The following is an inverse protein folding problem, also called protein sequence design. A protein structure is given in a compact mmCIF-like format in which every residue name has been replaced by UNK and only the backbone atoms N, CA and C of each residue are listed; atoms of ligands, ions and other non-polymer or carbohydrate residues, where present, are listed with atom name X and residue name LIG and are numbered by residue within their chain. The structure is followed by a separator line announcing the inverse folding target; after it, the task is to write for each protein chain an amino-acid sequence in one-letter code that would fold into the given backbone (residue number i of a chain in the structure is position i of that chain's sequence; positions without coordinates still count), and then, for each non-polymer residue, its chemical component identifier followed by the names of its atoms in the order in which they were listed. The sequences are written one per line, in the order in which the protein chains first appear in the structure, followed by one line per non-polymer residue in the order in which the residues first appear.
data_IF_412197508354
#
_entry.id   IF_412197508354
#
_cell.length_a   1.000
_cell.length_b   1.000
_cell.length_c   1.000
_cell.angle_alpha   90.00
_cell.angle_beta   90.00
_cell.angle_gamma   90.00
#
_symmetry.space_group_name_H-M   'P 1'
#
loop_
_entity.id
_entity.type
_entity.pdbx_description
1 polymer ?
#
# COMPACT_ATOMS: atom_id res chain seq x y z
N UNK A 1 -11.85 16.24 -2.23
CA UNK A 1 -11.56 15.79 -4.23
C UNK A 1 -10.45 16.32 -4.78
N UNK A 2 -9.10 16.72 -4.12
CA UNK A 2 -8.00 16.96 -4.89
C UNK A 2 -7.27 15.99 -4.55
N UNK A 3 -7.13 15.19 -3.46
CA UNK A 3 -6.08 14.47 -3.49
C UNK A 3 -5.94 13.45 -4.46
N UNK A 4 -6.82 12.88 -4.90
CA UNK A 4 -7.37 11.57 -6.10
C UNK A 4 -6.57 12.11 -7.59
N UNK A 5 -7.02 13.66 -7.47
CA UNK A 5 -6.13 14.69 -9.10
C UNK A 5 -5.06 14.57 -8.88
N UNK A 6 -4.46 14.77 -7.62
CA UNK A 6 -2.74 14.74 -7.48
C UNK A 6 -2.25 13.58 -7.79
N UNK A 7 -2.83 12.11 -6.89
CA UNK A 7 -2.24 11.00 -7.20
C UNK A 7 -2.19 10.59 -8.33
N UNK A 8 -3.63 10.56 -9.08
CA UNK A 8 -3.47 10.38 -10.64
C UNK A 8 -2.41 11.13 -11.52
N UNK A 9 -2.42 12.37 -11.12
CA UNK A 9 -1.01 13.14 -11.93
C UNK A 9 0.15 12.63 -11.77
N UNK A 10 0.37 12.58 -10.21
CA UNK A 10 1.80 11.52 -9.65
C UNK A 10 1.91 10.32 -10.40
N UNK A 11 0.81 9.45 -10.88
CA UNK A 11 0.94 7.91 -11.55
C UNK A 11 1.11 8.67 -13.18
N UNK A 12 0.72 9.93 -13.42
CA UNK A 12 0.99 9.97 -15.21
C UNK A 12 1.45 10.74 -15.45
N UNK A 13 2.92 11.25 -14.75
CA UNK A 13 4.16 12.07 -14.48
C UNK A 13 5.11 10.97 -15.67
N UNK A 14 5.39 12.03 -16.84
CA UNK A 14 5.98 11.37 -18.46
C UNK A 14 7.10 10.62 -18.15
N UNK A 15 8.48 10.69 -17.00
CA UNK A 15 8.99 9.65 -16.93
C UNK A 15 8.93 8.68 -15.95
N UNK A 16 7.96 8.61 -15.44
CA UNK A 16 7.61 6.73 -15.43
C UNK A 16 7.26 6.16 -16.67
N UNK A 17 7.92 4.99 -17.21
CA UNK A 17 8.02 4.31 -18.45
C UNK A 17 6.57 3.68 -18.13
N UNK A 18 5.56 4.20 -18.87
CA UNK A 18 3.88 3.95 -19.29
C UNK A 18 4.28 2.54 -19.72
N UNK A 19 4.17 1.55 -18.95
CA UNK A 19 3.76 0.16 -18.74
C UNK A 19 2.49 0.02 -19.76
N UNK A 20 2.31 -0.99 -21.04
CA UNK A 20 1.27 -1.09 -21.71
C UNK A 20 -0.26 -1.26 -20.46
N UNK A 21 -1.34 -0.87 -20.60
CA UNK A 21 -2.71 -1.11 -20.00
C UNK A 21 -2.47 -2.36 -19.49
N UNK A 22 -2.13 -3.30 -20.13
CA UNK A 22 -1.95 -4.75 -20.12
C UNK A 22 -0.97 -5.36 -18.73
N UNK A 23 0.24 -5.04 -19.05
CA UNK A 23 1.40 -5.27 -17.63
C UNK A 23 0.88 -4.57 -16.88
N UNK A 24 0.41 -3.23 -17.10
CA UNK A 24 -0.08 -2.50 -16.06
C UNK A 24 -1.28 -3.09 -14.44
N UNK A 25 -2.09 -3.96 -15.15
CA UNK A 25 -3.61 -4.71 -14.77
C UNK A 25 -2.87 -6.15 -14.25
N UNK A 26 -1.47 -6.31 -14.65
CA UNK A 26 -1.11 -7.81 -13.99
C UNK A 26 0.02 -7.50 -12.57
N UNK A 27 0.14 -5.92 -12.81
CA UNK A 27 1.20 -5.47 -11.61
C UNK A 27 0.91 -4.57 -10.53
N UNK A 28 -0.45 -4.08 -10.66
CA UNK A 28 -0.99 -3.77 -9.46
C UNK A 28 -2.04 -4.97 -8.77
N UNK A 29 -0.96 -5.29 -7.91
CA UNK A 29 -1.42 -6.28 -7.06
C UNK A 29 -2.00 -5.41 -5.91
N UNK A 30 -3.05 -5.25 -5.45
CA UNK A 30 -3.96 -4.79 -4.11
C UNK A 30 -3.51 -5.67 -3.49
N UNK A 31 -2.29 -5.78 -2.44
CA UNK A 31 -2.11 -6.77 -1.45
C UNK A 31 -2.80 -6.88 -0.45
N UNK A 32 -4.03 -7.30 0.26
CA UNK A 32 -5.07 -6.85 0.97
C UNK A 32 -4.08 -7.65 2.47
N UNK A 33 -3.84 -6.48 3.28
CA UNK A 33 -3.22 -7.37 4.88
C UNK A 33 -4.39 -7.77 5.75
N UNK A 34 -5.18 -8.59 5.52
CA UNK A 34 -6.30 -8.84 5.96
C UNK A 34 -6.49 -9.80 7.14
N UNK A 35 -5.26 -10.72 7.54
CA UNK A 35 -5.38 -12.20 7.96
C UNK A 35 -5.11 -11.65 9.51
N UNK A 36 -4.03 -11.15 9.66
CA UNK A 36 -3.77 -10.39 11.02
C UNK A 36 -5.15 -10.04 11.78
N UNK A 37 -6.28 -9.49 11.60
CA UNK A 37 -7.15 -8.69 11.94
C UNK A 37 -8.33 -9.95 12.03
N UNK A 38 -8.33 -10.94 11.50
CA UNK A 38 -9.49 -11.90 11.76
C UNK A 38 -8.89 -12.92 12.45
N UNK A 39 -7.10 -12.79 12.78
CA UNK A 39 -7.16 -14.07 13.90
C UNK A 39 -7.23 -13.32 15.23
N UNK A 40 -7.19 -12.22 15.98
CA UNK A 40 -7.65 -11.42 17.06
C UNK A 40 -9.48 -11.67 17.13
N UNK A 41 -9.06 -12.27 18.20
CA UNK A 41 -10.49 -12.50 18.97
C UNK A 41 -10.85 -11.21 19.30
N UNK A 42 -12.26 -11.14 19.18
CA UNK A 42 -13.71 -10.17 19.63
C UNK A 42 -13.51 -10.16 21.34
N UNK A 43 -14.31 -8.67 21.49
CA UNK A 43 -14.36 -8.74 23.25
C UNK A 43 -12.92 -8.56 23.76
N UNK A 44 -11.44 -8.42 23.20
CA UNK A 44 -10.66 -8.35 24.37
C UNK A 44 -10.57 -6.91 24.74
N UNK A 45 -10.42 -6.36 25.81
CA UNK A 45 -10.61 -4.98 27.24
C UNK A 45 -9.71 -4.71 26.20
N UNK A 46 -10.05 -3.35 25.43
CA UNK A 46 -9.49 -2.18 24.89
C UNK A 46 -7.97 -1.83 26.03
N UNK A 47 -7.02 -1.28 25.08
CA UNK A 47 -5.76 -0.65 26.06
C UNK A 47 -6.28 0.76 26.47
N UNK A 48 -5.30 1.64 26.56
CA UNK A 48 -5.49 2.59 27.76
C UNK A 48 -6.09 3.71 26.75
N UNK A 49 -6.04 3.66 25.07
CA UNK A 49 -6.60 4.46 24.13
C UNK A 49 -8.22 4.13 23.94
N UNK A 50 -8.66 3.33 24.84
CA UNK A 50 -10.19 2.56 24.51
C UNK A 50 -10.71 1.96 23.10
N UNK A 51 -9.51 1.82 22.32
CA UNK A 51 -10.45 1.43 21.06
C UNK A 51 -10.06 -0.39 20.47
N UNK A 52 -11.17 -0.46 20.08
CA UNK A 52 -11.28 -1.72 20.19
C UNK A 52 -10.87 -2.61 18.87
N UNK A 53 -11.14 -3.78 18.77
CA UNK A 53 -10.67 -4.75 16.73
C UNK A 53 -12.08 -4.63 16.30
N UNK A 54 -12.76 -4.67 16.55
CA UNK A 54 -14.55 -4.13 15.80
C UNK A 54 -14.10 -2.74 15.19
N UNK A 55 -13.76 -1.71 15.65
CA UNK A 55 -13.65 -0.47 14.99
C UNK A 55 -12.65 -0.25 14.03
N UNK A 56 -11.48 -1.49 13.67
CA UNK A 56 -10.66 -1.43 12.97
C UNK A 56 -11.00 -2.37 11.46
N UNK A 57 -12.05 -3.32 12.01
CA UNK A 57 -12.43 -4.45 11.03
C UNK A 57 -13.22 -3.58 10.09
N UNK A 58 -14.73 -2.86 11.01
CA UNK A 58 -15.28 -1.83 10.58
C UNK A 58 -16.18 -0.53 10.37
N UNK A 59 -15.33 0.38 10.82
CA UNK A 59 -15.40 1.55 10.60
C UNK A 59 -14.35 1.97 9.78
N UNK A 60 -12.82 1.41 9.69
CA UNK A 60 -12.10 1.76 8.51
C UNK A 60 -11.82 1.82 7.73
N UNK A 61 -11.83 2.34 6.58
CA UNK A 61 -11.83 2.39 4.73
C UNK A 61 -11.08 0.99 4.75
N UNK A 62 -11.50 -0.24 3.25
CA UNK A 62 -10.51 -1.48 3.19
C UNK A 62 -9.39 -0.55 3.24
N UNK A 63 -8.86 0.47 2.41
CA UNK A 63 -8.29 0.81 1.70
C UNK A 63 -6.76 1.07 2.20
N UNK A 64 -7.28 1.69 3.99
CA UNK A 64 -5.95 1.25 4.87
C UNK A 64 -4.93 0.44 4.89
N UNK A 65 -5.90 -0.67 4.61
CA UNK A 65 -4.64 -2.35 4.05
C UNK A 65 -4.38 -2.30 3.14
N UNK A 66 -4.55 -1.98 2.32
CA UNK A 66 -4.30 -1.65 0.67
C UNK A 66 -2.81 -1.05 0.62
N UNK A 67 -1.95 -1.66 -1.02
CA UNK A 67 -1.28 -0.97 -1.21
C UNK A 67 -0.84 -1.34 -2.12
N UNK A 68 -0.67 0.17 -3.03
CA UNK A 68 -0.60 0.20 -4.16
C UNK A 68 0.58 0.14 -4.66
N UNK A 69 0.74 -0.88 -5.54
CA UNK A 69 2.83 -1.47 -6.11
C UNK A 69 2.61 -0.66 -7.50
N UNK A 70 3.87 -0.03 -7.95
CA UNK A 70 4.08 0.58 -8.77
C UNK A 70 5.31 0.22 -9.15
N UNK A 71 5.85 0.08 -10.57
CA UNK A 71 7.17 -0.20 -10.95
C UNK A 71 7.68 0.97 -11.45
N UNK A 72 9.14 1.21 -11.40
CA UNK A 72 10.11 2.31 -11.68
C UNK A 72 11.03 1.69 -12.83
N UNK A 73 11.28 1.71 -13.89
CA UNK A 73 11.76 0.98 -14.69
C UNK A 73 13.36 1.63 -14.30
N UNK A 74 13.68 0.98 -14.55
CA UNK A 74 16.02 1.17 -14.41
C UNK A 74 16.42 1.85 -15.31
N UNK A 75 17.79 3.12 -14.99
CA UNK A 75 17.35 3.77 -16.58
C UNK A 75 18.61 2.75 -17.38
N UNK A 76 18.49 3.04 -18.48
CA UNK A 76 19.01 2.51 -19.30
C UNK A 76 19.19 0.61 -19.66
N UNK A 77 18.02 0.05 -19.25
CA UNK A 77 18.03 -1.09 -19.01
C UNK A 77 16.47 -1.32 -20.30
N UNK A 78 16.16 -2.21 -20.39
CA UNK A 78 15.25 -2.98 -21.63
C UNK A 78 13.89 -2.44 -21.46
N UNK A 79 13.10 -2.43 -21.80
CA UNK A 79 11.55 -2.07 -21.45
C UNK A 79 11.02 -3.73 -21.31
N UNK A 80 10.82 -4.66 -22.08
CA UNK A 80 10.43 -5.82 -22.23
C UNK A 80 10.99 -6.77 -21.34
N UNK A 81 11.56 -6.44 -20.71
CA UNK A 81 12.74 -7.39 -19.57
C UNK A 81 11.63 -6.82 -18.21
N UNK A 82 11.18 -7.98 -17.60
CA UNK A 82 10.67 -7.69 -16.13
C UNK A 82 11.83 -7.27 -15.26
N UNK A 83 13.12 -7.77 -15.50
CA UNK A 83 14.12 -7.73 -13.83
C UNK A 83 14.65 -6.05 -14.12
N UNK A 84 14.38 -5.60 -15.66
CA UNK A 84 14.37 -4.22 -15.90
C UNK A 84 13.87 -3.31 -14.31
N UNK A 85 13.01 -3.45 -14.09
CA UNK A 85 12.22 -2.81 -13.39
C UNK A 85 12.07 -3.26 -12.22
N UNK A 86 11.99 -1.76 -11.27
CA UNK A 86 11.57 -1.91 -9.25
C UNK A 86 10.27 -1.35 -8.97
N UNK A 87 10.07 -2.39 -7.95
CA UNK A 87 8.81 -2.33 -7.22
C UNK A 87 8.73 -1.29 -6.13
N UNK A 88 7.40 -0.19 -6.33
CA UNK A 88 7.52 1.11 -5.18
C UNK A 88 6.62 0.27 -4.89
N UNK A 89 6.11 0.27 -3.77
CA UNK A 89 4.70 0.08 -2.46
C UNK A 89 4.74 1.10 -2.19
N UNK A 90 3.46 1.90 -2.76
CA UNK A 90 2.67 2.81 -1.98
C UNK A 90 1.61 2.73 -1.15
N UNK A 91 2.13 2.50 0.07
CA UNK A 91 1.72 2.44 1.19
C UNK A 91 1.29 3.40 2.49
N UNK A 92 -0.10 3.21 3.06
CA UNK A 92 -0.31 4.31 3.85
C UNK A 92 0.44 4.88 4.53
N UNK A 93 0.77 5.89 5.01
CA UNK A 93 1.68 6.94 5.87
C UNK A 93 1.23 6.14 7.55
N UNK A 94 0.20 5.97 7.97
CA UNK A 94 -0.14 5.26 8.93
C UNK A 94 0.93 3.77 9.20
N UNK A 95 0.84 3.07 8.42
CA UNK A 95 1.51 1.99 8.61
C UNK A 95 3.16 2.29 8.36
N UNK A 96 3.50 3.27 7.99
CA UNK A 96 5.32 3.66 7.76
C UNK A 96 5.55 4.55 9.36
N UNK A 97 4.66 4.72 10.24
CA UNK A 97 4.75 5.25 11.51
C UNK A 97 4.50 3.71 12.13
N UNK A 98 3.84 3.61 12.36
CA UNK A 98 3.54 1.78 13.32
C UNK A 98 4.81 1.16 12.81
N UNK A 99 5.51 0.89 11.55
CA UNK A 99 7.04 0.10 11.14
C UNK A 99 7.79 0.70 12.29
N UNK A 100 8.26 2.03 11.53
CA UNK A 100 9.20 2.74 12.54
C UNK A 100 8.61 2.82 14.25
N UNK A 101 8.29 2.50 14.76
CA UNK A 101 7.56 2.13 15.82
C UNK A 101 8.07 1.42 16.45
N UNK A 102 7.67 0.05 15.55
CA UNK A 102 8.50 -1.33 16.02
C UNK A 102 9.59 -1.55 16.25
N UNK A 103 10.27 -1.23 14.94
CA UNK A 103 11.37 -1.20 14.39
C UNK A 103 12.91 -0.24 15.41
N UNK A 104 12.11 0.44 16.48
CA UNK A 104 12.71 1.05 17.30
C UNK A 104 12.58 0.44 18.42
N UNK A 105 11.76 0.01 18.89
CA UNK A 105 11.57 -1.11 19.93
C UNK A 105 11.62 -2.65 20.24
N UNK A 106 12.14 -3.37 18.62
CA UNK A 106 13.07 -4.24 18.36
C UNK A 106 14.49 -3.51 18.55
#
# INVERSE_FOLDING_TARGET
MGYTKKLNNFVRTPNLSQISKEQQAGLSLTVRGNKAMKEMDLGKTPGPDGVQIEFYQNMLPPTVREALISVLLKPGKDVQKCSSYRPISLINTDIKILSKILAKRL
#
